data_IF_375109633884
#
_entry.id   IF_375109633884
#
_cell.length_a   1.000
_cell.length_b   1.000
_cell.length_c   1.000
_cell.angle_alpha   90.00
_cell.angle_beta   90.00
_cell.angle_gamma   90.00
#
_symmetry.space_group_name_H-M   'P 1'
#
loop_
_entity.id
_entity.type
_entity.pdbx_description
1 polymer ?
#
# COMPACT_ATOMS: atom_id res chain seq x y z
N UNK A 1 4.71 -9.90 2.86
CA UNK A 1 4.48 -8.62 3.33
C UNK A 1 4.37 -9.03 5.19
N UNK A 2 3.44 -10.40 5.51
CA UNK A 2 3.35 -10.95 7.09
C UNK A 2 5.20 -10.51 7.78
N UNK A 3 5.50 -11.80 7.31
CA UNK A 3 7.00 -11.39 7.86
C UNK A 3 8.00 -10.31 8.36
N UNK A 4 7.82 -9.30 7.25
CA UNK A 4 8.50 -8.22 7.88
C UNK A 4 7.42 -7.31 8.70
N UNK A 5 5.93 -7.35 8.83
CA UNK A 5 5.35 -6.60 9.68
C UNK A 5 5.73 -7.33 11.01
N UNK A 6 5.77 -8.75 11.06
CA UNK A 6 6.27 -9.45 12.17
C UNK A 6 7.68 -9.26 12.59
N UNK A 7 8.41 -8.98 11.63
CA UNK A 7 9.76 -8.60 12.26
C UNK A 7 9.83 -7.17 12.80
N UNK A 8 9.05 -6.11 12.69
CA UNK A 8 8.78 -4.93 13.54
C UNK A 8 7.69 -4.89 14.73
N UNK A 9 7.60 -5.79 15.17
CA UNK A 9 6.42 -6.34 16.19
C UNK A 9 7.52 -5.65 17.20
N UNK A 10 6.94 -5.06 17.83
CA UNK A 10 7.59 -3.96 19.23
C UNK A 10 7.97 -3.35 18.92
N UNK A 11 8.44 -2.95 17.92
CA UNK A 11 9.03 -1.62 17.49
C UNK A 11 8.54 -0.59 16.45
N UNK A 12 7.28 0.12 17.00
CA UNK A 12 6.45 1.52 16.45
C UNK A 12 6.97 2.31 15.86
N UNK A 13 7.77 2.93 15.43
CA UNK A 13 8.80 3.20 14.46
C UNK A 13 9.06 2.80 13.19
N UNK A 14 9.62 1.28 13.37
CA UNK A 14 9.96 0.68 12.05
C UNK A 14 8.75 0.16 11.76
N UNK A 15 7.65 0.06 12.01
CA UNK A 15 6.06 -0.18 11.40
C UNK A 15 6.15 0.74 10.77
N UNK A 16 6.10 1.41 11.42
CA UNK A 16 5.64 3.23 10.52
C UNK A 16 6.83 3.28 9.26
N UNK A 17 7.56 3.28 9.30
CA UNK A 17 8.69 3.51 8.41
C UNK A 17 8.39 2.25 7.33
N UNK A 18 8.14 1.24 7.52
CA UNK A 18 7.76 -0.33 6.84
C UNK A 18 6.55 0.97 5.99
N UNK A 19 5.38 0.93 6.47
CA UNK A 19 4.07 1.30 5.93
C UNK A 19 4.04 2.36 5.37
N UNK A 20 4.84 3.48 5.65
CA UNK A 20 5.21 4.64 4.66
C UNK A 20 5.87 4.41 3.65
N UNK A 21 7.38 3.74 3.28
CA UNK A 21 7.67 3.39 2.60
C UNK A 21 7.10 2.73 1.19
N UNK A 22 6.27 1.47 2.08
CA UNK A 22 5.14 0.94 1.05
C UNK A 22 4.36 1.70 0.33
N UNK A 23 3.99 3.26 1.09
CA UNK A 23 2.59 4.07 0.68
C UNK A 23 3.29 4.64 -0.82
N UNK A 24 4.83 5.22 -0.35
CA UNK A 24 5.60 6.07 -0.92
C UNK A 24 5.75 5.31 -2.54
N UNK A 25 6.36 4.09 -2.34
CA UNK A 25 6.21 3.13 -3.35
C UNK A 25 4.80 2.55 -4.02
N UNK A 26 4.09 2.45 -3.82
CA UNK A 26 2.60 2.26 -4.90
C UNK A 26 2.15 3.75 -5.09
N UNK A 27 2.84 4.71 -4.80
CA UNK A 27 2.19 6.13 -5.12
C UNK A 27 3.47 6.47 -6.30
N UNK A 28 5.08 6.58 -6.21
CA UNK A 28 5.52 6.47 -7.76
C UNK A 28 5.18 5.26 -8.48
N UNK A 29 4.83 3.83 -8.00
CA UNK A 29 4.54 3.35 -8.91
C UNK A 29 3.42 3.73 -10.55
N UNK A 30 2.39 3.87 -9.62
CA UNK A 30 1.51 4.35 -10.25
C UNK A 30 1.16 6.09 -10.53
N UNK A 31 2.25 7.25 -9.92
CA UNK A 31 2.49 8.25 -10.85
C UNK A 31 3.71 7.94 -12.11
N UNK A 32 4.22 6.88 -11.87
CA UNK A 32 4.54 6.28 -13.46
C UNK A 32 4.35 5.54 -14.43
N UNK A 33 2.78 5.59 -13.74
CA UNK A 33 2.15 4.64 -15.23
C UNK A 33 2.34 3.47 -15.03
N UNK A 34 2.65 2.91 -13.84
CA UNK A 34 2.42 1.33 -13.80
C UNK A 34 1.56 0.94 -13.05
N UNK A 35 0.69 0.30 -13.02
CA UNK A 35 -0.05 -0.41 -12.43
C UNK A 35 -0.37 -1.84 -12.25
N UNK A 36 -0.72 -2.71 -10.96
CA UNK A 36 -0.86 -4.37 -11.61
C UNK A 36 -2.22 -4.82 -10.79
N UNK A 37 -2.62 -5.44 -11.90
CA UNK A 37 -4.34 -5.75 -11.78
C UNK A 37 -4.22 -7.10 -10.87
N UNK A 38 -3.10 -7.22 -10.23
CA UNK A 38 -3.21 -8.21 -8.79
C UNK A 38 -2.60 -7.62 -7.70
N UNK A 39 -2.54 -6.52 -7.47
CA UNK A 39 -1.16 -5.85 -6.67
C UNK A 39 -1.95 -6.20 -4.90
N UNK A 40 -1.43 -7.12 -4.54
CA UNK A 40 -1.57 -7.87 -2.60
C UNK A 40 -0.25 -8.25 -2.47
N UNK A 41 -0.52 -8.34 -1.12
CA UNK A 41 0.76 -8.25 -0.62
C UNK A 41 1.91 -9.62 -0.73
N UNK A 42 1.32 -10.99 -1.36
CA UNK A 42 1.93 -11.97 -1.50
C UNK A 42 3.00 -11.74 -2.88
N UNK A 43 2.28 -10.54 -3.93
CA UNK A 43 2.95 -9.90 -4.57
C UNK A 43 4.13 -9.33 -4.63
N UNK A 44 4.07 -8.83 -3.73
CA UNK A 44 5.33 -7.99 -3.09
C UNK A 44 6.67 -8.01 -2.07
N UNK A 45 7.29 -8.11 -3.08
CA UNK A 45 8.80 -8.69 -2.13
C UNK A 45 8.85 -7.01 -1.65
N UNK A 46 9.55 -7.25 0.17
CA UNK A 46 9.77 -5.74 0.78
C UNK A 46 11.39 -6.66 1.28
N UNK A 47 12.36 -5.88 1.37
CA UNK A 47 13.55 -5.80 2.21
C UNK A 47 14.19 -4.41 2.69
N UNK A 48 14.53 -4.54 3.87
CA UNK A 48 15.27 -3.49 4.53
C UNK A 48 16.74 -3.18 3.78
N UNK A 49 17.22 -1.60 3.50
CA UNK A 49 18.19 -1.48 2.97
C UNK A 49 19.41 -1.15 4.24
N UNK A 50 20.25 -1.28 3.40
CA UNK A 50 21.17 -0.56 4.40
C UNK A 50 21.64 0.95 5.11
N UNK A 51 20.68 1.61 4.36
CA UNK A 51 19.88 2.86 5.13
C UNK A 51 18.93 2.83 5.78
N UNK A 52 18.48 1.58 6.41
CA UNK A 52 17.25 1.34 6.83
C UNK A 52 15.97 1.75 6.62
N UNK A 53 15.19 2.45 5.93
CA UNK A 53 14.73 2.26 4.01
C UNK A 53 13.87 1.10 3.80
N UNK A 54 12.54 0.32 3.98
CA UNK A 54 12.57 -0.40 3.09
C UNK A 54 12.09 -0.10 1.25
N UNK A 55 12.72 -1.24 0.69
CA UNK A 55 13.03 -1.18 -0.50
C UNK A 55 11.38 -2.43 -0.95
N UNK A 56 10.71 -2.35 -2.05
CA UNK A 56 9.95 -3.12 -2.58
C UNK A 56 10.27 -3.52 -3.71
N UNK A 57 9.35 -4.28 -4.31
CA UNK A 57 9.53 -5.13 -5.89
C UNK A 57 8.48 -5.90 -5.83
N UNK A 58 7.87 -5.76 -7.06
CA UNK A 58 6.75 -6.69 -7.55
C UNK A 58 7.42 -7.85 -8.38
N UNK A 59 6.99 -9.01 -7.93
CA UNK A 59 7.14 -10.12 -8.77
C UNK A 59 6.55 -10.43 -9.78
N UNK A 60 4.80 -10.39 -9.99
CA UNK A 60 3.94 -10.99 -10.89
C UNK A 60 3.89 -9.86 -12.01
N UNK A 61 4.29 -10.30 -13.23
CA UNK A 61 4.70 -9.38 -14.27
C UNK A 61 3.37 -9.44 -15.30
N UNK A 62 3.08 -10.89 -15.29
CA UNK A 62 1.28 -11.05 -16.01
C UNK A 62 0.08 -10.41 -15.01
N UNK A 63 0.12 -9.77 -14.19
CA UNK A 63 -0.34 -8.55 -14.16
C UNK A 63 -0.42 -6.66 -14.38
N UNK A 64 0.97 -6.96 -14.72
CA UNK A 64 1.61 -5.88 -15.15
C UNK A 64 1.29 -4.89 -16.42
N UNK A 65 0.58 -3.80 -15.91
CA UNK A 65 -0.24 -2.76 -17.31
C UNK A 65 1.01 -1.07 -16.64
N UNK A 66 1.46 -0.92 -18.33
CA UNK A 66 1.79 0.24 -18.45
C UNK A 66 0.99 0.99 -19.14
N UNK A 67 1.07 2.79 -18.81
CA UNK A 67 0.14 3.57 -19.09
C UNK A 67 -0.73 4.57 -17.77
N UNK A 68 -1.63 5.11 -18.23
CA UNK A 68 -2.19 6.04 -17.50
C UNK A 68 -3.04 5.25 -16.67
N UNK A 69 -2.65 5.72 -14.89
CA UNK A 69 -3.15 4.80 -14.12
C UNK A 69 -4.76 5.82 -13.50
N UNK A 70 -5.29 5.50 -14.05
CA UNK A 70 -7.06 6.14 -14.03
C UNK A 70 -7.26 5.91 -12.50
N UNK A 71 -7.82 6.99 -12.08
CA UNK A 71 -8.62 6.79 -10.69
C UNK A 71 -9.15 5.54 -10.26
N UNK A 72 -10.32 4.84 -10.83
CA UNK A 72 -10.64 3.45 -10.79
C UNK A 72 -9.67 2.44 -10.32
N UNK A 73 -8.76 2.61 -11.16
CA UNK A 73 -7.64 1.55 -11.03
C UNK A 73 -6.76 1.46 -9.84
N UNK A 74 -6.50 3.08 -9.69
CA UNK A 74 -5.94 3.22 -8.15
C UNK A 74 -6.47 2.85 -7.28
N UNK A 75 -7.93 3.36 -7.00
CA UNK A 75 -8.64 2.77 -5.80
C UNK A 75 -8.55 1.50 -5.58
N UNK A 76 -9.18 0.72 -6.90
CA UNK A 76 -9.32 -1.03 -6.86
C UNK A 76 -7.27 -1.34 -6.26
N UNK A 77 -6.46 -0.88 -6.47
CA UNK A 77 -5.14 -1.33 -6.21
C UNK A 77 -5.04 -0.71 -4.68
N UNK A 78 -5.46 0.50 -4.33
CA UNK A 78 -5.26 0.70 -2.86
C UNK A 78 -6.36 -0.26 -2.23
N UNK A 79 -7.45 -0.49 -2.45
CA UNK A 79 -8.50 -1.68 -1.69
C UNK A 79 -7.94 -3.18 -1.48
N UNK A 80 -7.26 -3.50 -2.57
CA UNK A 80 -6.69 -5.14 -2.34
C UNK A 80 -5.54 -5.19 -1.49
N UNK A 81 -4.55 -3.86 -1.28
CA UNK A 81 -3.62 -3.67 -0.36
C UNK A 81 -3.69 -3.82 0.97
N UNK A 82 -4.96 -3.12 0.84
CA UNK A 82 -5.73 -3.05 2.42
C UNK A 82 -6.02 -4.25 2.77
N UNK A 83 -6.80 -5.06 2.04
CA UNK A 83 -7.26 -6.72 2.28
C UNK A 83 -6.32 -7.17 3.23
N UNK A 84 -5.09 -6.96 2.06
CA UNK A 84 -4.07 -8.00 2.61
C UNK A 84 -3.72 -7.01 4.25
N UNK A 85 -4.28 -6.59 4.65
CA UNK A 85 -3.58 -5.91 6.00
C UNK A 85 -4.41 -6.52 6.79
N UNK A 86 -6.01 -6.72 6.70
CA UNK A 86 -6.74 -7.27 7.36
C UNK A 86 -6.50 -8.73 8.05
N UNK A 87 -6.24 -9.69 7.47
CA UNK A 87 -5.66 -10.77 8.18
C UNK A 87 -4.78 -11.00 9.40
N UNK A 88 -3.63 -10.13 8.39
CA UNK A 88 -2.30 -10.09 9.42
C UNK A 88 -2.77 -9.78 11.34
N UNK A 89 -4.18 -8.99 11.70
CA UNK A 89 -3.92 -8.55 12.92
C UNK A 89 -2.73 -7.54 13.20
N UNK A 90 -1.83 -7.43 12.71
CA UNK A 90 -0.70 -6.85 13.37
C UNK A 90 -0.31 -5.20 12.52
N UNK A 91 -1.77 -4.89 11.36
CA UNK A 91 -1.96 -3.69 10.50
C UNK A 91 -3.43 -2.73 11.72
N UNK A 92 -3.19 -2.01 12.02
CA UNK A 92 -4.16 -1.28 12.98
C UNK A 92 -5.04 -0.16 11.86
N UNK A 93 -6.48 0.33 12.32
CA UNK A 93 -7.15 0.98 11.41
C UNK A 93 -6.06 2.69 10.88
N UNK A 94 -5.54 3.41 12.51
CA UNK A 94 -4.24 4.19 12.24
C UNK A 94 -2.88 3.68 10.98
N UNK A 95 -2.93 2.58 11.07
CA UNK A 95 -1.78 2.10 10.38
C UNK A 95 -2.12 2.41 9.00
N UNK A 96 -3.70 1.77 8.57
CA UNK A 96 -4.03 2.23 7.60
C UNK A 96 -4.34 2.94 6.95
N UNK A 97 -5.14 4.26 7.83
CA UNK A 97 -4.96 5.71 7.15
C UNK A 97 -3.61 6.45 6.95
N UNK A 98 -2.37 5.67 7.96
CA UNK A 98 -0.81 6.71 7.89
C UNK A 98 -0.66 6.09 6.02
N UNK A 99 -0.78 4.46 5.91
CA UNK A 99 -0.88 4.00 4.42
C UNK A 99 -1.56 5.05 3.46
N UNK A 100 -2.45 5.53 3.72
CA UNK A 100 -3.31 6.19 2.72
C UNK A 100 -2.78 7.44 2.72
N UNK A 101 -2.93 8.32 3.63
CA UNK A 101 -2.50 9.46 3.77
C UNK A 101 -1.06 9.83 3.09
N UNK A 102 -0.06 9.10 3.56
CA UNK A 102 1.12 9.17 2.87
C UNK A 102 1.28 8.72 1.29
N UNK A 103 0.66 7.67 0.75
CA UNK A 103 0.01 7.44 -0.51
C UNK A 103 -0.61 8.96 -1.51
N UNK A 104 -1.20 9.47 -0.71
CA UNK A 104 -1.87 10.70 -1.45
C UNK A 104 -0.74 12.00 -1.73
N UNK A 105 0.04 12.23 -0.41
CA UNK A 105 0.63 13.31 -0.24
C UNK A 105 0.27 14.70 -0.12
N UNK A 106 0.87 15.47 0.30
CA UNK A 106 0.21 16.73 0.72
C UNK A 106 -0.77 17.22 0.52
N UNK A 107 -0.23 17.35 -1.14
CA UNK A 107 -1.89 18.03 -2.47
C UNK A 107 -2.94 17.55 -2.53
N UNK A 108 -2.81 16.17 -1.95
CA UNK A 108 -4.40 14.97 -2.00
C UNK A 108 -4.73 15.06 -0.63
N UNK A 109 -4.15 15.49 0.21
CA UNK A 109 -4.65 14.73 1.76
C UNK A 109 -5.81 15.06 2.34
N UNK A 110 -6.17 16.52 1.79
CA UNK A 110 -7.77 17.23 2.16
C UNK A 110 -8.96 15.81 1.73
N UNK A 111 -8.55 15.36 0.36
CA UNK A 111 -9.79 14.06 0.01
C UNK A 111 -9.56 12.81 0.24
N UNK A 112 -8.91 12.66 1.50
CA UNK A 112 -8.65 11.06 2.09
C UNK A 112 -10.20 10.78 2.83
N UNK A 113 -10.45 11.00 2.97
CA UNK A 113 -11.93 11.11 3.64
C UNK A 113 -13.01 10.29 2.93
N UNK A 114 -12.86 11.10 1.53
CA UNK A 114 -14.05 10.47 0.65
C UNK A 114 -13.46 9.10 -0.37
N UNK A 115 -11.86 8.91 -0.36
CA UNK A 115 -10.79 7.77 -0.77
C UNK A 115 -10.97 7.40 0.34
N UNK A 116 -10.89 7.02 1.24
CA UNK A 116 -11.21 6.34 2.29
C UNK A 116 -12.48 4.95 2.16
N UNK A 117 -13.39 6.25 2.00
CA UNK A 117 -14.92 5.22 2.01
C UNK A 117 -15.35 4.73 1.08
N UNK A 118 -14.72 4.95 -0.12
CA UNK A 118 -14.60 4.02 -1.72
C UNK A 118 -13.51 2.68 -1.00
N UNK A 119 -12.89 3.12 -0.76
CA UNK A 119 -11.97 1.62 0.03
C UNK A 119 -12.43 0.49 0.64
N UNK A 120 -13.33 1.13 1.98
CA UNK A 120 -14.24 0.15 2.41
C UNK A 120 -14.84 0.31 2.35
N UNK A 121 -15.96 0.60 1.62
CA UNK A 121 -16.97 0.56 0.84
C UNK A 121 -16.64 -0.99 -0.33
N UNK A 122 -15.96 -0.98 -1.26
CA UNK A 122 -15.34 -1.94 -1.61
C UNK A 122 -15.22 -3.25 -0.93
N UNK A 123 -14.59 -3.21 0.01
CA UNK A 123 -13.73 -4.09 0.99
C UNK A 123 -14.63 -4.99 1.21
N UNK A 124 -16.48 -4.01 1.44
CA UNK A 124 -17.26 -4.77 1.97
C UNK A 124 -18.39 -5.95 1.15
N UNK A 125 -18.37 -5.79 0.16
CA UNK A 125 -19.01 -5.84 -0.91
C UNK A 125 -18.51 -7.12 -1.70
N UNK A 126 -17.01 -7.39 -2.24
CA UNK A 126 -16.68 -8.73 -2.45
C UNK A 126 -16.38 -9.81 -1.45
#
# INVERSE_FOLDING_TARGET
MTELLSACAGRPSEKRALINDLARYIARMHQREVANRDLKGVNLIGARRPSGAYGFSIVDFDGLRLGPVSRRTRIRNLTRINRDFVPSGMVTRTDRLRFLTTYLGSKDTARWKRIWRLIERKFYVD
#
